data_IF_592560764775
#
_entry.id   IF_592560764775
#
_cell.length_a   1.000
_cell.length_b   1.000
_cell.length_c   1.000
_cell.angle_alpha   90.00
_cell.angle_beta   90.00
_cell.angle_gamma   90.00
#
_symmetry.space_group_name_H-M   'P 1'
#
loop_
_entity.id
_entity.type
_entity.pdbx_description
1 polymer ?
#
# COMPACT_ATOMS: atom_id res chain seq x y z
N UNK A 1 -34.07 52.78 28.54
CA UNK A 1 -33.02 51.91 29.05
C UNK A 1 -33.83 50.52 29.41
N UNK A 2 -33.91 49.59 29.67
CA UNK A 2 -33.14 48.50 29.20
C UNK A 2 -33.71 47.17 27.98
N UNK A 3 -32.99 46.76 26.98
CA UNK A 3 -34.01 45.88 26.23
C UNK A 3 -33.68 44.69 26.48
N UNK A 4 -34.34 44.09 27.52
CA UNK A 4 -34.10 42.52 27.86
C UNK A 4 -33.33 41.75 26.76
N UNK A 5 -32.04 41.35 26.12
CA UNK A 5 -31.83 40.62 25.76
C UNK A 5 -31.97 39.00 26.07
N UNK A 6 -33.12 38.39 25.32
CA UNK A 6 -33.62 37.39 25.25
C UNK A 6 -32.36 36.00 25.30
N UNK A 7 -31.96 35.68 25.74
CA UNK A 7 -31.40 34.24 25.52
C UNK A 7 -31.51 33.52 24.21
N UNK A 8 -31.23 33.87 23.01
CA UNK A 8 -31.54 32.77 22.07
C UNK A 8 -30.35 31.97 22.31
N UNK A 9 -30.38 31.06 22.84
CA UNK A 9 -29.49 29.89 23.06
C UNK A 9 -29.56 29.18 21.71
N UNK A 10 -29.17 29.29 21.01
CA UNK A 10 -29.25 28.85 19.43
C UNK A 10 -28.44 27.38 19.96
N UNK A 11 -29.28 25.91 20.10
CA UNK A 11 -28.61 24.78 20.17
C UNK A 11 -27.73 24.32 18.93
N UNK A 12 -26.53 24.98 19.13
CA UNK A 12 -24.91 24.26 17.78
C UNK A 12 -25.12 22.98 19.34
N UNK A 13 -26.14 22.09 19.84
CA UNK A 13 -25.37 20.71 19.70
C UNK A 13 -25.06 20.54 18.33
N UNK A 14 -23.64 20.67 18.26
CA UNK A 14 -23.05 20.08 17.20
C UNK A 14 -23.69 18.88 16.90
N UNK A 15 -24.08 18.39 15.97
CA UNK A 15 -24.17 17.02 15.69
C UNK A 15 -22.78 16.24 15.38
N UNK A 16 -22.24 15.88 16.24
CA UNK A 16 -20.74 15.16 16.53
C UNK A 16 -21.27 13.94 15.70
N UNK A 17 -21.07 14.00 15.04
CA UNK A 17 -21.56 12.68 13.92
C UNK A 17 -20.69 11.78 14.71
N UNK A 18 -21.53 10.61 15.12
CA UNK A 18 -20.79 9.29 15.49
C UNK A 18 -20.05 9.26 14.36
N UNK A 19 -18.68 9.26 13.57
CA UNK A 19 -17.97 8.24 12.93
C UNK A 19 -18.17 7.05 12.51
N UNK A 20 -18.12 6.19 13.68
CA UNK A 20 -17.95 4.96 13.99
C UNK A 20 -16.34 4.53 14.24
N UNK A 21 -16.31 3.42 15.16
CA UNK A 21 -14.82 3.08 15.00
C UNK A 21 -14.41 2.61 13.31
N UNK A 22 -12.71 3.59 13.29
CA UNK A 22 -11.72 3.46 11.93
C UNK A 22 -12.13 1.60 11.83
N UNK A 23 -12.75 1.00 10.57
CA UNK A 23 -12.12 0.01 9.95
C UNK A 23 -11.58 -0.08 8.87
N UNK A 24 -10.60 -1.45 8.35
CA UNK A 24 -9.97 -2.17 7.29
C UNK A 24 -10.41 -1.47 6.47
N UNK A 25 -11.48 -2.43 6.58
CA UNK A 25 -12.86 -2.10 4.80
C UNK A 25 -12.63 -0.52 4.54
N UNK A 26 -12.71 0.31 5.20
CA UNK A 26 -13.31 1.91 5.03
C UNK A 26 -12.04 2.14 3.78
N UNK A 27 -10.83 1.76 4.14
CA UNK A 27 -9.78 2.23 3.74
C UNK A 27 -9.46 1.05 2.51
N UNK A 28 -9.50 -0.05 2.69
CA UNK A 28 -8.97 -0.75 1.49
C UNK A 28 -10.44 -0.40 0.13
N UNK A 29 -11.39 0.16 0.99
CA UNK A 29 -12.44 0.92 -0.36
C UNK A 29 -11.77 1.57 -1.71
N UNK A 30 -11.07 2.61 -0.35
CA UNK A 30 -10.78 3.87 -1.18
C UNK A 30 -9.13 3.19 -1.53
N UNK A 31 -8.51 2.40 -1.47
CA UNK A 31 -7.12 1.96 -1.99
C UNK A 31 -7.25 1.25 -3.28
N UNK A 32 -8.63 0.39 -3.31
CA UNK A 32 -8.98 -0.58 -4.65
C UNK A 32 -9.65 0.62 -5.73
N UNK A 33 -10.26 1.79 -5.38
CA UNK A 33 -11.12 2.67 -5.96
C UNK A 33 -10.17 4.03 -6.67
N UNK A 34 -8.89 4.12 -5.81
CA UNK A 34 -8.10 5.44 -6.42
C UNK A 34 -6.45 4.79 -6.52
N UNK A 35 -6.15 3.31 -6.26
CA UNK A 35 -4.86 3.32 -6.51
C UNK A 35 -5.21 2.02 -7.55
N UNK A 36 -5.61 0.62 -7.17
CA UNK A 36 -5.64 -0.59 -7.52
C UNK A 36 -6.31 -0.90 -9.22
N UNK A 37 -7.71 -0.09 -9.07
CA UNK A 37 -8.22 -0.14 -9.94
C UNK A 37 -7.86 0.69 -11.61
N UNK A 38 -7.07 1.37 -11.04
CA UNK A 38 -6.40 2.30 -12.36
C UNK A 38 -5.41 1.77 -12.78
N UNK A 39 -4.83 0.35 -12.02
CA UNK A 39 -3.37 -0.31 -12.84
C UNK A 39 -3.91 -1.34 -13.94
N UNK A 40 -4.21 -1.12 -15.16
CA UNK A 40 -4.56 -2.08 -16.31
C UNK A 40 -3.57 -3.31 -16.39
N UNK A 41 -4.46 -4.56 -16.47
CA UNK A 41 -3.59 -5.74 -16.62
C UNK A 41 -2.70 -6.06 -15.80
N UNK A 42 -2.69 -5.81 -14.14
CA UNK A 42 -1.61 -6.08 -12.92
C UNK A 42 -2.62 -7.47 -12.83
N UNK A 43 -1.69 -8.03 -12.13
CA UNK A 43 -2.18 -9.31 -11.15
C UNK A 43 -2.01 -9.13 -9.82
N UNK A 44 -2.78 -8.90 -8.60
CA UNK A 44 -2.93 -8.48 -7.24
C UNK A 44 -2.78 -9.15 -6.46
N UNK A 45 -1.93 -9.22 -5.46
CA UNK A 45 -1.64 -10.23 -4.44
C UNK A 45 -1.66 -9.49 -2.81
N UNK A 46 -2.29 -9.79 -1.95
CA UNK A 46 -2.49 -10.12 -0.85
C UNK A 46 -1.59 -10.43 0.25
N UNK A 47 -0.47 -9.90 1.17
CA UNK A 47 0.25 -10.71 1.11
C UNK A 47 1.35 -9.82 2.80
N UNK A 48 1.71 -10.33 3.90
CA UNK A 48 2.49 -9.39 4.56
C UNK A 48 3.24 -9.16 3.61
N UNK A 49 3.81 -7.61 4.02
CA UNK A 49 5.05 -7.31 3.00
C UNK A 49 6.28 -7.00 3.25
N UNK A 50 7.63 -7.12 2.64
CA UNK A 50 8.97 -7.15 2.91
C UNK A 50 9.36 -5.78 2.88
N UNK A 51 8.27 -4.75 3.13
CA UNK A 51 9.08 -3.32 2.96
C UNK A 51 9.51 -3.09 5.16
N UNK A 52 9.85 -4.14 5.84
CA UNK A 52 10.04 -3.82 6.76
C UNK A 52 11.28 -3.20 7.28
N UNK A 53 12.27 -3.03 6.81
CA UNK A 53 13.57 -2.51 6.91
C UNK A 53 13.42 -0.83 6.80
N UNK A 54 12.31 0.01 5.77
CA UNK A 54 13.17 1.23 5.58
C UNK A 54 12.64 2.28 6.34
N UNK A 55 13.25 3.29 6.65
CA UNK A 55 13.45 4.47 7.24
C UNK A 55 12.49 5.51 6.64
N UNK A 56 11.45 5.46 6.65
CA UNK A 56 10.28 6.74 5.95
C UNK A 56 9.80 7.44 7.21
N UNK A 57 9.50 8.98 6.73
CA UNK A 57 9.36 9.56 7.36
C UNK A 57 7.24 9.38 7.66
N UNK A 58 7.04 8.59 8.48
CA UNK A 58 6.08 8.41 8.69
C UNK A 58 5.03 8.76 9.74
N UNK A 59 3.76 8.68 10.47
CA UNK A 59 3.49 9.08 11.52
C UNK A 59 3.97 7.36 12.55
N UNK A 60 4.64 8.15 14.22
CA UNK A 60 5.20 6.83 14.76
C UNK A 60 3.91 5.38 15.06
N UNK A 61 2.77 5.91 15.41
CA UNK A 61 1.71 5.36 15.18
C UNK A 61 1.14 4.11 14.61
N UNK A 62 1.29 4.86 13.24
CA UNK A 62 0.79 4.18 12.51
C UNK A 62 2.24 3.15 11.64
N UNK A 63 2.75 3.51 12.00
CA UNK A 63 4.49 3.01 11.48
C UNK A 63 4.36 1.49 12.66
N UNK A 64 4.12 1.70 13.85
CA UNK A 64 4.19 0.49 14.62
C UNK A 64 2.47 -0.30 14.61
N UNK A 65 1.78 0.29 14.38
CA UNK A 65 0.59 -0.65 13.64
C UNK A 65 0.71 -1.51 12.67
N UNK A 66 1.72 -0.54 11.60
CA UNK A 66 1.90 -1.45 10.07
C UNK A 66 2.51 -2.25 10.67
N UNK A 67 3.67 -2.57 10.95
CA UNK A 67 4.79 -3.51 11.83
C UNK A 67 3.81 -4.41 12.84
N UNK A 68 2.96 -4.27 13.72
CA UNK A 68 2.11 -5.23 13.94
C UNK A 68 1.42 -6.21 13.27
N UNK A 69 0.57 -5.44 12.18
CA UNK A 69 -0.23 -5.66 11.70
C UNK A 69 0.30 -7.07 10.12
N UNK A 70 2.15 -6.65 9.93
CA UNK A 70 2.51 -7.40 9.17
C UNK A 70 3.65 -8.30 9.94
N UNK A 71 3.80 -8.75 10.93
CA UNK A 71 4.06 -10.14 11.70
C UNK A 71 4.58 -11.20 10.69
N UNK A 72 5.33 -11.99 11.16
CA UNK A 72 5.78 -13.22 10.72
C UNK A 72 4.66 -14.84 9.92
N UNK A 73 3.44 -14.35 10.54
CA UNK A 73 2.18 -15.10 10.46
C UNK A 73 0.92 -14.40 10.02
N UNK A 74 1.20 -12.90 10.06
CA UNK A 74 0.05 -12.26 9.58
C UNK A 74 -0.60 -13.20 7.73
N UNK A 75 -1.82 -12.89 8.12
CA UNK A 75 -2.68 -13.11 6.59
C UNK A 75 -2.59 -11.85 5.77
N UNK A 76 -3.11 -11.98 4.63
CA UNK A 76 -3.10 -10.70 3.18
C UNK A 76 -4.59 -10.27 3.75
N UNK A 77 -4.78 -8.99 3.11
CA UNK A 77 -5.35 -8.35 3.14
C UNK A 77 -6.57 -8.91 2.74
N UNK A 78 -8.00 -9.18 2.88
CA UNK A 78 -9.51 -9.60 2.08
C UNK A 78 -9.67 -8.71 1.17
N UNK A 79 -9.32 -9.60 0.23
CA UNK A 79 -9.76 -8.46 -1.26
C UNK A 79 -10.40 -9.46 -2.10
N UNK A 80 -11.48 -10.60 -1.43
CA UNK A 80 -12.53 -11.72 -1.44
C UNK A 80 -13.77 -10.73 -2.95
N UNK A 81 -14.44 -9.60 -2.07
CA UNK A 81 -15.57 -8.59 -2.55
C UNK A 81 -14.85 -7.81 -3.67
N UNK A 82 -13.74 -7.53 -4.09
CA UNK A 82 -13.25 -7.06 -5.14
C UNK A 82 -12.61 -7.76 -6.67
N UNK A 83 -12.59 -9.66 -5.83
CA UNK A 83 -12.25 -10.28 -6.88
C UNK A 83 -13.15 -10.03 -8.42
N UNK A 84 -14.19 -9.96 -8.76
CA UNK A 84 -15.16 -9.22 -10.22
C UNK A 84 -14.19 -7.93 -11.00
N UNK A 85 -13.58 -7.13 -10.22
CA UNK A 85 -12.97 -6.46 -10.69
C UNK A 85 -11.43 -6.25 -11.00
N UNK A 86 -10.96 -7.01 -9.85
CA UNK A 86 -9.32 -7.42 -9.25
C UNK A 86 -8.74 -8.65 -10.18
N UNK A 87 -7.70 -8.58 -11.08
CA UNK A 87 -7.12 -10.40 -11.29
C UNK A 87 -6.25 -10.87 -9.85
N UNK A 88 -7.11 -10.78 -9.11
CA UNK A 88 -6.63 -11.32 -7.51
C UNK A 88 -5.98 -12.85 -7.78
N UNK A 89 -4.70 -12.94 -7.56
CA UNK A 89 -3.97 -14.20 -7.41
C UNK A 89 -3.93 -14.49 -5.97
N UNK A 90 -4.77 -16.04 -5.28
CA UNK A 90 -4.56 -16.49 -4.13
C UNK A 90 -3.95 -17.31 -3.91
N UNK A 91 -2.87 -17.81 -4.77
CA UNK A 91 -2.14 -19.07 -4.59
C UNK A 91 -0.60 -18.43 -3.34
N UNK A 92 -0.22 -19.13 -2.30
CA UNK A 92 0.65 -19.18 -1.55
C UNK A 92 2.39 -19.05 -2.24
N UNK A 93 2.49 -18.80 -3.28
CA UNK A 93 3.75 -17.87 -4.54
C UNK A 93 3.67 -16.38 -3.71
N UNK A 94 5.18 -16.39 -3.18
CA UNK A 94 5.81 -15.00 -3.88
C UNK A 94 5.51 -14.33 -5.10
N UNK A 95 5.18 -12.82 -4.98
CA UNK A 95 5.06 -11.72 -6.10
C UNK A 95 5.77 -12.44 -7.57
N UNK A 96 7.51 -12.69 -7.05
CA UNK A 96 8.65 -12.61 -8.02
C UNK A 96 8.03 -14.23 -9.06
N UNK A 97 7.62 -14.98 -8.00
CA UNK A 97 7.11 -16.30 -8.71
C UNK A 97 5.87 -16.13 -9.70
N UNK A 98 4.77 -15.68 -8.97
CA UNK A 98 3.87 -14.91 -9.83
C UNK A 98 4.05 -14.36 -10.82
N UNK A 99 4.80 -13.28 -10.77
CA UNK A 99 5.03 -12.54 -11.97
C UNK A 99 5.74 -13.76 -13.11
N UNK A 100 6.99 -14.50 -12.42
CA UNK A 100 7.44 -15.35 -13.71
C UNK A 100 6.25 -16.57 -14.79
N UNK A 101 5.46 -17.18 -13.62
CA UNK A 101 4.33 -17.58 -14.34
C UNK A 101 3.59 -17.28 -14.99
N UNK A 102 3.28 -16.13 -14.80
CA UNK A 102 2.18 -15.20 -15.47
C UNK A 102 2.50 -14.55 -16.79
N UNK A 103 3.89 -14.10 -16.55
CA UNK A 103 4.77 -13.18 -17.74
C UNK A 103 3.88 -11.69 -17.69
N UNK A 104 3.39 -11.58 -16.24
CA UNK A 104 3.06 -10.00 -16.12
C UNK A 104 2.98 -9.19 -15.25
N UNK A 105 2.96 -8.03 -14.66
CA UNK A 105 3.31 -7.27 -13.57
C UNK A 105 2.65 -7.29 -12.59
N UNK A 106 3.08 -7.72 -11.66
CA UNK A 106 2.34 -8.08 -10.47
C UNK A 106 2.66 -6.71 -9.09
N UNK A 107 1.48 -6.31 -8.45
CA UNK A 107 1.03 -6.00 -7.30
C UNK A 107 1.03 -6.59 -6.01
N UNK A 108 1.75 -6.36 -5.39
CA UNK A 108 1.70 -7.07 -3.93
C UNK A 108 1.02 -5.76 -2.99
N UNK A 109 0.35 -6.03 -2.22
CA UNK A 109 -0.25 -4.93 -1.38
C UNK A 109 -0.16 -5.80 0.29
N UNK A 110 0.94 -5.13 1.15
CA UNK A 110 0.48 -5.15 2.45
C UNK A 110 -0.59 -5.52 3.15
N UNK A 111 -0.72 -6.10 4.32
CA UNK A 111 -1.59 -5.62 5.92
C UNK A 111 -1.84 -4.33 5.77
N UNK A 112 -2.43 -3.57 6.11
CA UNK A 112 -3.18 -2.47 6.65
C UNK A 112 -2.85 -2.46 8.05
N UNK A 113 -2.09 -1.65 8.53
CA UNK A 113 -1.43 -1.02 10.21
C UNK A 113 -2.72 0.20 10.17
N UNK A 114 -3.82 0.45 10.99
CA UNK A 114 -4.59 1.39 11.21
C UNK A 114 -4.37 1.97 12.99
N UNK A 115 -4.46 3.38 13.18
CA UNK A 115 -3.96 3.88 14.56
C UNK A 115 -4.80 5.04 13.99
N UNK A 116 -5.81 5.52 14.68
CA UNK A 116 -6.80 6.18 15.41
C UNK A 116 -7.39 6.43 13.35
N UNK A 117 -7.05 7.85 12.89
CA UNK A 117 -7.18 8.33 12.34
C UNK A 117 -6.50 8.11 10.78
N UNK A 118 -5.40 7.68 11.17
CA UNK A 118 -4.17 7.32 10.39
C UNK A 118 -3.79 5.98 9.71
N UNK A 119 -3.78 5.58 8.60
CA UNK A 119 -3.23 4.23 8.65
C UNK A 119 -2.56 3.50 7.57
N UNK A 120 -1.76 2.71 7.48
CA UNK A 120 -0.91 2.37 6.99
C UNK A 120 -0.45 1.42 5.86
N UNK A 121 0.06 1.25 4.38
CA UNK A 121 0.25 -0.15 4.29
C UNK A 121 1.54 0.18 2.86
N UNK A 122 2.33 -1.11 2.38
CA UNK A 122 2.73 -1.06 1.54
C UNK A 122 2.75 -1.51 0.67
N UNK A 123 2.73 -0.77 -0.96
CA UNK A 123 2.40 -1.42 -2.09
C UNK A 123 3.86 -1.63 -3.04
N UNK A 124 4.04 -3.40 -3.37
CA UNK A 124 5.15 -3.57 -4.40
C UNK A 124 4.65 -4.05 -5.40
N UNK A 125 5.29 -3.15 -6.60
CA UNK A 125 5.38 -3.12 -7.56
C UNK A 125 6.50 -4.08 -8.83
N UNK A 126 6.29 -5.42 -9.05
CA UNK A 126 7.21 -6.34 -9.53
C UNK A 126 6.99 -5.96 -10.83
N UNK A 127 7.68 -5.32 -11.72
CA UNK A 127 7.56 -4.85 -12.88
C UNK A 127 8.80 -4.59 -14.03
N UNK A 128 8.68 -3.49 -14.75
CA UNK A 128 10.40 -3.55 -15.75
C UNK A 128 11.21 -2.66 -14.85
N UNK A 129 10.74 -2.35 -13.79
CA UNK A 129 11.34 -1.86 -12.20
C UNK A 129 10.85 -2.22 -11.16
N UNK A 130 11.57 -2.87 -10.28
CA UNK A 130 10.55 -3.40 -8.91
C UNK A 130 11.06 -2.15 -7.87
N UNK A 131 9.92 -2.11 -7.59
CA UNK A 131 9.65 -0.57 -6.59
C UNK A 131 8.68 -0.82 -5.38
N UNK A 132 8.96 -0.75 -4.55
CA UNK A 132 8.11 -0.45 -3.15
C UNK A 132 7.46 0.71 -2.51
N UNK A 133 6.38 1.33 -2.16
CA UNK A 133 5.58 2.25 -1.51
C UNK A 133 5.19 2.20 -0.49
N UNK A 134 5.40 3.18 0.52
CA UNK A 134 4.20 3.53 1.48
C UNK A 134 2.96 4.51 1.18
N UNK A 135 1.94 3.90 1.09
CA UNK A 135 0.60 4.57 1.80
C UNK A 135 0.04 4.66 2.69
N UNK A 136 0.62 6.17 2.66
CA UNK A 136 -0.49 6.83 4.17
C UNK A 136 -1.63 7.73 3.88
N UNK A 137 -2.82 7.17 4.51
CA UNK A 137 -4.24 7.07 4.55
C UNK A 137 -4.54 7.46 6.25
N UNK A 138 -5.55 9.18 5.78
CA UNK A 138 -5.89 9.71 6.80
C UNK A 138 -7.53 9.83 6.92
N UNK A 139 -7.65 9.91 7.67
CA UNK A 139 -9.08 9.86 8.23
C UNK A 139 -9.86 11.15 8.59
N UNK A 140 -10.46 11.83 7.98
CA UNK A 140 -11.17 13.57 7.82
C UNK A 140 -12.35 13.43 9.26
N UNK A 141 -12.23 14.98 9.57
CA UNK A 141 -13.49 14.98 10.51
C UNK A 141 -14.73 14.52 10.41
N UNK A 142 -15.02 14.46 8.83
CA UNK A 142 -16.23 13.77 8.49
C UNK A 142 -16.05 12.28 8.31
N UNK A 143 -15.13 11.43 8.75
CA UNK A 143 -15.00 10.28 8.62
C UNK A 143 -14.93 9.54 7.43
N UNK A 144 -13.88 10.78 6.67
CA UNK A 144 -13.49 9.94 5.22
C UNK A 144 -11.98 9.98 5.17
N UNK A 145 -11.75 8.72 4.58
CA UNK A 145 -10.67 8.26 4.45
C UNK A 145 -9.89 8.67 2.75
N UNK A 146 -8.34 9.10 3.00
CA UNK A 146 -8.25 9.55 1.80
C UNK A 146 -6.43 9.50 1.95
N UNK A 147 -5.99 9.64 0.70
CA UNK A 147 -4.42 9.57 0.37
C UNK A 147 -3.53 10.78 0.90
N UNK A 148 -3.21 10.47 1.78
CA UNK A 148 -2.13 11.91 2.39
C UNK A 148 -0.77 11.99 1.80
N UNK A 149 -0.10 10.75 1.82
CA UNK A 149 0.84 10.88 0.83
C UNK A 149 1.56 9.37 0.25
N UNK A 150 1.80 9.29 -0.94
CA UNK A 150 2.68 8.29 -1.09
C UNK A 150 4.15 8.34 -0.78
N UNK A 151 4.88 7.48 0.16
CA UNK A 151 6.60 7.39 -0.19
C UNK A 151 7.39 6.50 -0.12
N UNK A 152 8.36 6.36 -1.25
CA UNK A 152 9.64 5.99 -2.23
C UNK A 152 9.63 4.76 -0.48
N UNK A 153 9.47 3.57 -0.28
CA UNK A 153 10.07 2.25 0.73
C UNK A 153 11.33 1.92 0.35
N UNK A 154 11.48 1.33 -1.60
CA UNK A 154 12.64 1.32 -2.12
C UNK A 154 12.25 1.11 -3.52
N UNK A 155 13.81 0.97 -4.04
CA UNK A 155 13.33 1.15 -5.95
C UNK A 155 14.89 0.47 -5.82
N UNK A 156 14.61 -0.97 -6.51
CA UNK A 156 15.38 -1.69 -7.21
C UNK A 156 16.11 -1.20 -8.29
N UNK A 157 18.02 -1.15 -8.29
CA UNK A 157 18.17 0.05 -9.34
C UNK A 157 18.06 -1.18 -10.86
N UNK A 158 17.46 -0.32 -11.78
CA UNK A 158 17.40 -0.59 -12.97
C UNK A 158 18.99 -1.55 -13.52
N UNK A 159 18.83 -2.41 -13.55
CA UNK A 159 19.92 -3.39 -13.43
C UNK A 159 20.24 -3.09 -15.11
N UNK A 160 21.80 -2.40 -14.74
CA UNK A 160 22.46 -2.66 -16.15
C UNK A 160 22.16 -3.34 -16.49
N UNK A 161 21.71 -3.02 -17.91
CA UNK A 161 22.78 -4.42 -19.11
C UNK A 161 23.93 -4.28 -19.23
N UNK A 162 24.83 -4.09 -18.29
CA UNK A 162 26.19 -4.45 -18.01
C UNK A 162 26.41 -6.32 -18.19
N UNK A 163 26.19 -6.70 -19.11
CA UNK A 163 26.82 -8.10 -19.15
C UNK A 163 28.60 -8.07 -18.35
N UNK A 164 28.76 -8.69 -17.12
CA UNK A 164 29.90 -8.59 -16.47
C UNK A 164 30.72 -9.51 -18.16
N UNK A 165 32.10 -8.42 -17.81
CA UNK A 165 32.85 -8.74 -19.09
C UNK A 165 33.09 -10.53 -18.84
N UNK A 166 32.45 -11.13 -20.03
CA UNK A 166 32.99 -12.61 -20.45
C UNK A 166 34.47 -12.63 -20.06
N UNK A 167 34.82 -12.94 -18.67
CA UNK A 167 36.17 -13.63 -18.74
C UNK A 167 36.58 -14.91 -19.69
N UNK A 168 37.15 -14.84 -20.74
CA UNK A 168 36.82 -15.35 -21.76
C UNK A 168 38.09 -16.55 -20.86
N UNK A 169 38.08 -17.59 -20.82
CA UNK A 169 39.17 -18.55 -20.67
C UNK A 169 40.17 -18.46 -21.59
N UNK A 170 41.38 -18.02 -20.94
CA UNK A 170 42.68 -17.84 -21.66
C UNK A 170 43.29 -18.48 -22.90
N UNK A 171 43.11 -17.27 -23.46
CA UNK A 171 43.53 -17.35 -25.05
C UNK A 171 43.67 -18.70 -25.84
N UNK A 172 43.09 -18.24 -26.75
CA UNK A 172 43.24 -19.19 -28.11
C UNK A 172 42.72 -17.57 -29.29
N UNK A 173 43.78 -16.88 -30.47
CA UNK A 173 43.42 -16.31 -31.14
C UNK A 173 43.33 -17.38 -32.20
N UNK A 174 41.48 -16.73 -33.26
CA UNK A 174 41.72 -17.75 -34.21
C UNK A 174 42.61 -16.87 -35.35
N UNK A 175 43.38 -17.46 -35.79
CA UNK A 175 43.90 -16.95 -37.14
C UNK A 175 43.50 -17.40 -37.99
N UNK A 176 43.14 -16.95 -39.94
CA UNK A 176 42.31 -17.38 -40.39
C UNK A 176 42.85 -18.40 -40.83
#
# INVERSE_FOLDING_TARGET
MARSWGVVALLLAGCQQDLGEPREQDVVDVLVETVISRMDKVVVVSRPSDCRGTKVAVPPDAWSAYLAANADDADGLDLDRYAPKLRLDTSAADAETIRFRRGMPVVSVSRLGLAGDDALLCVEIFGAGDRGFYLLYRRDAGGRWSLASELPAWEEAAASWELPPEELPDGELYED
#
